data_IF_551138363185
#
_entry.id   IF_551138363185
#
_cell.length_a   1.000
_cell.length_b   1.000
_cell.length_c   1.000
_cell.angle_alpha   90.00
_cell.angle_beta   90.00
_cell.angle_gamma   90.00
#
_symmetry.space_group_name_H-M   'P 1'
#
loop_
_entity.id
_entity.type
_entity.pdbx_description
1 polymer ?
#
# COMPACT_ATOMS: atom_id res chain seq x y z
N UNK A 1 22.64 -1.45 12.37
CA UNK A 1 22.00 -0.34 13.76
C UNK A 1 20.17 -0.84 13.27
N UNK A 2 19.71 -1.11 14.39
CA UNK A 2 18.33 -1.72 14.31
C UNK A 2 17.60 -1.04 14.70
N UNK A 3 16.41 0.10 13.87
CA UNK A 3 15.75 0.62 14.76
C UNK A 3 14.49 0.45 15.30
N UNK A 4 13.77 0.45 16.23
CA UNK A 4 12.77 0.08 17.22
C UNK A 4 11.78 1.07 16.98
N UNK A 5 10.81 0.75 16.09
CA UNK A 5 9.54 1.29 16.32
C UNK A 5 9.06 1.30 16.93
N UNK A 6 8.04 1.70 17.90
CA UNK A 6 6.75 2.05 18.75
C UNK A 6 6.16 3.37 18.54
N UNK A 7 4.72 2.85 19.60
CA UNK A 7 3.72 4.27 19.44
C UNK A 7 3.97 4.81 20.80
N UNK A 8 3.92 5.82 21.08
CA UNK A 8 3.84 6.91 22.38
C UNK A 8 2.68 6.66 23.34
N UNK A 9 2.87 6.04 24.42
CA UNK A 9 1.56 5.76 25.09
C UNK A 9 0.55 7.12 25.37
N UNK A 10 0.82 7.70 25.73
CA UNK A 10 0.31 9.42 25.67
C UNK A 10 -0.53 9.87 24.64
N UNK A 11 0.17 10.16 23.19
CA UNK A 11 -0.42 10.68 22.44
C UNK A 11 -0.39 10.04 20.88
N UNK A 12 -0.26 8.42 20.82
CA UNK A 12 0.00 8.12 19.77
C UNK A 12 0.68 7.96 18.91
N UNK A 13 1.86 8.67 18.76
CA UNK A 13 2.58 9.16 18.00
C UNK A 13 3.49 7.91 17.58
N UNK A 14 4.04 7.60 16.51
CA UNK A 14 4.68 6.53 15.96
C UNK A 14 6.41 7.12 16.36
N UNK A 15 6.93 6.57 17.19
CA UNK A 15 8.38 7.31 17.36
C UNK A 15 9.33 5.66 16.90
N UNK A 16 10.58 6.44 16.10
CA UNK A 16 11.37 5.30 15.83
C UNK A 16 12.91 5.76 16.39
N UNK A 17 13.64 5.12 17.36
CA UNK A 17 15.03 5.38 18.00
C UNK A 17 15.91 3.92 17.58
N UNK A 18 16.89 4.60 17.81
CA UNK A 18 18.31 3.30 18.08
C UNK A 18 17.81 2.00 19.05
N UNK A 19 17.60 0.78 18.87
CA UNK A 19 17.61 -0.20 19.89
C UNK A 19 18.41 0.08 20.94
N UNK A 20 19.64 0.72 21.00
CA UNK A 20 20.87 1.11 21.86
C UNK A 20 20.04 2.68 23.00
N UNK A 21 18.76 2.39 22.78
CA UNK A 21 18.05 3.51 23.76
C UNK A 21 16.86 2.52 24.54
N UNK A 22 16.73 1.21 24.36
CA UNK A 22 15.78 1.10 25.02
C UNK A 22 16.50 0.53 26.88
N UNK A 23 15.12 0.98 27.16
CA UNK A 23 15.02 1.35 28.73
C UNK A 23 15.67 2.79 29.18
N UNK A 24 16.22 3.86 28.32
CA UNK A 24 16.15 5.03 28.80
C UNK A 24 14.62 5.70 29.38
N UNK A 25 14.43 6.67 29.73
CA UNK A 25 13.68 7.90 29.96
C UNK A 25 13.85 9.04 28.92
N UNK A 26 13.16 8.51 27.70
CA UNK A 26 12.82 9.90 26.86
C UNK A 26 11.53 10.61 26.96
N UNK A 27 11.60 12.17 26.30
CA UNK A 27 10.46 12.94 26.04
C UNK A 27 10.04 12.90 24.83
N UNK A 28 9.02 12.95 25.40
CA UNK A 28 8.35 12.40 23.30
C UNK A 28 8.16 14.07 22.80
N UNK A 29 8.81 14.08 21.52
CA UNK A 29 8.86 15.51 20.74
C UNK A 29 7.41 16.03 20.31
N UNK A 30 6.01 15.52 20.41
CA UNK A 30 4.77 15.49 20.14
C UNK A 30 4.24 16.47 21.57
N UNK A 31 4.81 15.40 22.66
CA UNK A 31 3.28 15.56 23.57
C UNK A 31 4.40 16.08 25.01
N UNK A 32 5.69 15.96 25.11
CA UNK A 32 6.61 16.80 26.09
C UNK A 32 6.97 15.67 26.80
N UNK A 33 5.98 14.37 27.57
CA UNK A 33 5.82 13.64 28.51
C UNK A 33 7.18 12.92 28.88
N UNK A 34 7.79 12.89 29.51
CA UNK A 34 8.21 12.03 29.68
C UNK A 34 8.05 10.56 29.54
N UNK A 35 8.44 9.04 28.91
CA UNK A 35 7.98 7.81 29.25
C UNK A 35 9.02 7.17 28.93
N UNK A 36 9.32 5.54 29.24
CA UNK A 36 10.14 4.71 29.18
C UNK A 36 10.72 4.23 27.91
N UNK A 37 10.82 3.58 27.06
CA UNK A 37 11.33 2.78 26.40
C UNK A 37 11.56 1.19 26.19
N UNK A 38 10.13 0.25 26.00
CA UNK A 38 10.09 -1.10 26.30
C UNK A 38 11.08 -1.83 25.86
N UNK A 39 12.21 -2.68 26.31
CA UNK A 39 13.20 -2.91 26.25
C UNK A 39 12.77 -4.50 25.35
N UNK A 40 13.48 -5.08 23.80
CA UNK A 40 13.13 -6.08 23.19
C UNK A 40 13.58 -7.03 24.04
N UNK A 41 12.75 -7.76 25.17
CA UNK A 41 13.24 -8.76 25.94
C UNK A 41 12.79 -8.95 27.10
N UNK A 42 11.76 -8.64 27.82
CA UNK A 42 11.02 -9.90 28.68
C UNK A 42 9.53 -8.96 29.18
N UNK A 43 8.40 -9.83 28.76
CA UNK A 43 7.47 -10.45 29.07
C UNK A 43 6.28 -9.27 29.73
N UNK A 44 5.39 -8.82 28.87
CA UNK A 44 3.90 -9.21 29.68
C UNK A 44 3.02 -9.17 28.40
N UNK A 45 2.82 -10.40 27.35
CA UNK A 45 1.79 -10.47 26.79
C UNK A 45 1.02 -11.16 28.34
N UNK A 46 -0.39 -11.13 28.60
CA UNK A 46 -1.52 -11.83 29.68
C UNK A 46 -1.58 -12.76 28.54
N UNK A 47 -0.96 -13.96 28.47
CA UNK A 47 -2.16 -15.69 28.13
C UNK A 47 -3.44 -15.35 28.66
N UNK A 48 -4.46 -15.36 27.97
CA UNK A 48 -5.84 -16.15 27.80
C UNK A 48 -5.55 -17.35 27.88
N UNK A 49 -5.30 -18.37 28.26
CA UNK A 49 -5.49 -19.53 28.51
C UNK A 49 -6.50 -20.06 27.99
N UNK A 50 -6.64 -20.91 27.00
CA UNK A 50 -7.90 -21.72 26.93
C UNK A 50 -6.46 -22.82 26.66
N UNK A 51 -6.49 -23.73 27.75
CA UNK A 51 -6.19 -25.36 27.73
C UNK A 51 -7.45 -26.03 27.31
N UNK A 52 -6.79 -27.04 26.88
CA UNK A 52 -6.64 -28.00 26.87
C UNK A 52 -6.23 -29.43 25.63
N UNK A 53 -5.38 -30.01 24.88
CA UNK A 53 -5.18 -31.31 24.86
C UNK A 53 -5.74 -32.24 23.84
N UNK A 54 -5.58 -33.59 23.13
CA UNK A 54 -4.15 -34.13 22.81
C UNK A 54 -3.46 -34.71 21.58
N UNK A 55 -2.71 -34.81 22.43
CA UNK A 55 -1.87 -35.59 21.92
C UNK A 55 -1.55 -36.54 21.03
N UNK A 56 -0.21 -37.19 19.94
CA UNK A 56 0.04 -38.22 19.18
C UNK A 56 0.43 -38.08 18.07
N UNK A 57 1.70 -38.79 17.44
CA UNK A 57 2.06 -38.99 16.51
C UNK A 57 1.54 -39.59 15.49
N UNK A 58 1.74 -39.82 14.51
CA UNK A 58 1.74 -40.66 12.85
C UNK A 58 1.53 -39.80 11.90
N UNK A 59 2.48 -39.47 10.70
CA UNK A 59 2.86 -41.20 9.85
C UNK A 59 1.35 -40.57 8.38
N UNK A 60 2.29 -40.71 7.22
CA UNK A 60 1.91 -40.30 6.11
C UNK A 60 0.64 -40.45 5.69
N UNK A 61 -0.11 -39.13 5.11
CA UNK A 61 -0.98 -39.68 3.72
C UNK A 61 -0.98 -38.59 3.15
N UNK A 62 -0.54 -38.57 1.87
CA UNK A 62 -0.60 -37.68 0.67
C UNK A 62 -2.35 -37.49 0.31
N UNK A 63 -2.49 -36.31 0.92
CA UNK A 63 -4.25 -35.57 0.33
C UNK A 63 -3.83 -35.23 -1.30
N UNK A 64 -4.03 -36.31 -2.01
CA UNK A 64 -4.41 -36.13 -3.60
C UNK A 64 -5.99 -35.17 -3.58
N UNK A 65 -5.47 -34.03 -3.83
CA UNK A 65 -6.45 -32.86 -4.22
C UNK A 65 -6.99 -33.46 -5.51
N UNK A 66 -8.21 -33.92 -5.40
CA UNK A 66 -9.32 -34.07 -6.31
C UNK A 66 -9.73 -33.16 -6.70
N UNK A 67 -9.18 -31.80 -7.78
CA UNK A 67 -9.80 -30.72 -8.37
C UNK A 67 -11.26 -31.28 -9.64
N UNK A 68 -12.39 -30.94 -9.08
CA UNK A 68 -13.56 -31.33 -10.08
C UNK A 68 -12.82 -30.85 -11.54
N UNK A 69 -13.02 -31.52 -12.24
CA UNK A 69 -13.05 -30.85 -13.86
C UNK A 69 -14.03 -30.62 -14.36
N UNK A 70 -14.79 -29.34 -14.49
CA UNK A 70 -15.72 -28.79 -15.05
C UNK A 70 -15.59 -28.35 -16.08
N UNK A 71 -16.17 -29.20 -17.75
CA UNK A 71 -15.92 -29.28 -18.59
C UNK A 71 -17.07 -27.64 -19.32
N UNK A 72 -16.95 -26.75 -18.53
CA UNK A 72 -17.90 -25.73 -18.96
C UNK A 72 -17.12 -24.32 -19.66
N UNK A 73 -16.74 -23.80 -21.24
CA UNK A 73 -16.04 -22.73 -21.25
C UNK A 73 -16.19 -21.53 -20.19
N UNK A 74 -15.04 -21.36 -19.89
CA UNK A 74 -15.00 -19.79 -19.00
C UNK A 74 -15.57 -18.41 -19.61
N UNK A 75 -16.95 -18.42 -19.44
CA UNK A 75 -17.28 -17.13 -19.33
C UNK A 75 -16.56 -15.93 -19.16
N UNK A 76 -15.66 -15.22 -19.84
CA UNK A 76 -15.41 -14.17 -19.55
C UNK A 76 -15.98 -13.20 -19.29
N UNK A 77 -16.73 -13.02 -18.32
CA UNK A 77 -17.65 -11.72 -17.59
C UNK A 77 -16.55 -10.56 -17.11
N UNK A 78 -15.44 -10.20 -17.58
CA UNK A 78 -15.03 -8.81 -17.82
C UNK A 78 -15.44 -8.29 -19.12
N UNK A 79 -16.05 -7.26 -19.41
CA UNK A 79 -16.11 -6.72 -20.41
C UNK A 79 -15.30 -5.13 -20.47
N UNK A 80 -13.79 -6.03 -20.97
CA UNK A 80 -12.88 -5.58 -21.52
C UNK A 80 -13.35 -4.31 -22.51
N UNK A 81 -13.69 -3.04 -22.06
CA UNK A 81 -13.62 -2.01 -22.42
C UNK A 81 -11.89 -1.84 -22.98
N UNK A 82 -11.60 -2.58 -23.16
CA UNK A 82 -10.41 -1.78 -24.38
C UNK A 82 -10.97 -0.90 -25.55
N UNK A 83 -10.79 0.58 -24.64
CA UNK A 83 -10.92 1.54 -25.39
C UNK A 83 -9.66 2.13 -25.64
N UNK A 84 -8.83 1.48 -26.62
CA UNK A 84 -7.60 2.51 -27.17
C UNK A 84 -8.84 3.27 -28.23
N UNK A 85 -8.85 4.17 -27.13
CA UNK A 85 -9.92 5.67 -27.96
C UNK A 85 -8.72 6.32 -27.80
N UNK A 86 -8.07 6.84 -29.06
CA UNK A 86 -7.52 8.23 -29.78
C UNK A 86 -8.17 9.33 -28.64
N UNK A 87 -7.17 9.53 -28.07
CA UNK A 87 -7.34 10.82 -27.06
C UNK A 87 -7.67 12.17 -28.08
N UNK A 88 -8.88 12.21 -28.50
CA UNK A 88 -9.09 13.29 -28.83
C UNK A 88 -9.27 14.27 -27.57
N UNK A 89 -8.49 15.58 -27.68
CA UNK A 89 -7.95 17.00 -26.85
C UNK A 89 -9.20 17.69 -26.67
N UNK A 90 -10.31 16.40 -25.78
CA UNK A 90 -10.88 17.61 -24.93
C UNK A 90 -11.22 18.02 -24.16
N UNK A 91 -10.95 19.13 -23.42
CA UNK A 91 -11.49 19.60 -21.83
C UNK A 91 -12.29 18.74 -21.25
N UNK A 92 -11.71 18.51 -20.13
CA UNK A 92 -12.72 17.97 -19.54
C UNK A 92 -13.68 18.61 -18.73
N UNK A 93 -14.73 18.83 -19.57
CA UNK A 93 -15.89 19.77 -19.27
C UNK A 93 -17.20 18.40 -18.64
N UNK A 94 -17.45 18.92 -17.09
CA UNK A 94 -17.79 18.05 -16.15
C UNK A 94 -19.63 18.72 -16.04
N UNK A 95 -20.20 17.67 -15.06
CA UNK A 95 -21.36 18.05 -14.33
C UNK A 95 -21.05 18.24 -13.23
N UNK A 96 -20.08 19.23 -12.60
CA UNK A 96 -19.48 19.63 -11.32
C UNK A 96 -19.25 18.03 -10.53
N UNK A 97 -18.63 17.08 -10.69
CA UNK A 97 -18.86 15.44 -9.83
C UNK A 97 -17.19 15.57 -9.47
N UNK A 98 -17.04 15.43 -8.28
CA UNK A 98 -16.04 15.42 -7.62
C UNK A 98 -15.50 13.68 -8.32
N UNK A 99 -13.95 13.70 -9.08
CA UNK A 99 -13.12 12.56 -9.65
C UNK A 99 -11.85 12.35 -8.76
N UNK A 100 -11.52 11.19 -8.59
CA UNK A 100 -10.04 11.04 -8.53
C UNK A 100 -9.22 10.21 -9.87
N UNK A 101 -8.04 10.64 -10.10
CA UNK A 101 -7.07 9.85 -10.91
C UNK A 101 -5.74 9.62 -10.34
N UNK A 102 -5.76 8.40 -10.16
CA UNK A 102 -4.53 7.72 -9.98
C UNK A 102 -3.34 7.86 -11.19
N UNK A 103 -2.28 8.57 -11.69
CA UNK A 103 -1.44 8.00 -12.26
C UNK A 103 -0.50 7.11 -11.29
N UNK A 104 0.75 5.85 -11.78
CA UNK A 104 1.51 5.35 -11.32
C UNK A 104 2.87 5.57 -12.13
N UNK A 105 3.77 5.41 -11.35
CA UNK A 105 4.99 5.95 -12.41
C UNK A 105 5.43 4.35 -13.20
N UNK A 106 5.08 3.43 -12.54
CA UNK A 106 5.31 2.09 -13.25
C UNK A 106 4.67 1.52 -14.47
N UNK A 107 3.15 2.48 -14.58
CA UNK A 107 2.17 2.51 -15.63
C UNK A 107 2.97 3.94 -16.98
N UNK A 108 3.55 4.49 -16.83
CA UNK A 108 4.78 5.39 -17.39
C UNK A 108 5.81 4.97 -17.85
N UNK A 109 6.90 3.90 -17.37
CA UNK A 109 7.69 3.17 -18.00
C UNK A 109 7.77 3.12 -19.70
N UNK A 110 7.78 3.25 -20.42
CA UNK A 110 7.99 3.20 -21.80
C UNK A 110 9.27 3.31 -22.07
N UNK A 111 9.66 2.15 -23.00
CA UNK A 111 10.93 1.78 -23.72
C UNK A 111 11.91 2.06 -22.71
N UNK A 112 11.92 1.90 -21.10
CA UNK A 112 12.97 1.77 -20.39
C UNK A 112 13.45 3.50 -20.09
N UNK A 113 12.08 4.19 -20.38
CA UNK A 113 12.35 5.74 -20.42
C UNK A 113 10.98 5.52 -19.02
N UNK A 114 11.48 6.69 -18.49
CA UNK A 114 10.29 6.79 -17.01
C UNK A 114 9.80 8.34 -17.79
N UNK A 115 8.90 8.42 -17.99
CA UNK A 115 7.53 9.24 -18.83
C UNK A 115 6.59 9.66 -17.38
N UNK A 116 6.86 9.72 -16.14
CA UNK A 116 5.69 10.05 -15.69
C UNK A 116 5.01 11.41 -15.32
N UNK A 117 6.44 12.36 -15.51
CA UNK A 117 5.95 13.51 -15.13
C UNK A 117 5.20 14.09 -16.71
N UNK A 118 5.58 13.60 -17.68
CA UNK A 118 4.43 13.75 -18.91
C UNK A 118 3.27 13.28 -19.06
N UNK A 119 3.05 11.80 -18.50
CA UNK A 119 1.62 11.70 -18.11
C UNK A 119 0.71 12.41 -17.35
N UNK A 120 1.56 12.75 -16.55
CA UNK A 120 1.02 13.68 -15.50
C UNK A 120 0.74 15.17 -15.48
N UNK A 121 1.06 15.56 -16.46
CA UNK A 121 1.31 16.81 -17.27
C UNK A 121 0.10 17.04 -18.51
N UNK A 122 0.21 16.02 -19.10
CA UNK A 122 -0.66 15.89 -19.88
C UNK A 122 -2.38 15.60 -19.70
N UNK A 123 -2.34 14.87 -18.38
CA UNK A 123 -3.88 15.46 -17.56
C UNK A 123 -3.75 16.56 -16.92
N UNK A 124 -3.10 16.92 -16.06
CA UNK A 124 -3.25 18.06 -16.02
C UNK A 124 -3.46 19.36 -16.94
N UNK A 125 -2.88 19.20 -17.99
CA UNK A 125 -3.57 20.34 -18.90
C UNK A 125 -5.14 20.12 -19.71
N UNK A 126 -5.53 19.10 -19.25
CA UNK A 126 -6.97 18.56 -19.87
C UNK A 126 -7.88 19.36 -18.83
N UNK A 127 -7.56 19.89 -17.51
CA UNK A 127 -7.77 20.60 -17.01
C UNK A 127 -8.04 21.73 -16.30
N UNK A 128 -8.69 22.76 -15.71
CA UNK A 128 -8.71 23.96 -15.74
C UNK A 128 -8.11 24.16 -14.45
N UNK A 129 -7.49 25.25 -13.83
CA UNK A 129 -6.97 25.73 -12.94
C UNK A 129 -7.78 25.37 -11.44
N UNK A 130 -9.42 25.77 -11.67
CA UNK A 130 -10.21 25.52 -10.78
C UNK A 130 -10.60 24.06 -10.36
N UNK A 131 -10.82 23.59 -11.79
CA UNK A 131 -11.19 21.80 -11.38
C UNK A 131 -10.21 21.18 -10.75
N UNK A 132 -8.94 21.09 -10.06
CA UNK A 132 -7.62 20.77 -9.43
C UNK A 132 -8.32 20.94 -8.31
N UNK A 133 -8.73 20.16 -7.63
CA UNK A 133 -9.67 20.39 -6.09
C UNK A 133 -7.71 19.69 -4.94
N UNK A 134 -7.35 18.97 -5.45
CA UNK A 134 -5.70 18.88 -4.67
C UNK A 134 -4.91 17.50 -5.73
N UNK A 135 -4.11 17.58 -5.39
CA UNK A 135 -2.87 16.39 -6.03
C UNK A 135 -1.82 15.72 -4.59
N UNK A 136 -1.80 14.37 -4.03
CA UNK A 136 -1.31 13.87 -3.17
C UNK A 136 -0.52 13.06 -3.91
N UNK A 137 0.76 12.90 -2.84
CA UNK A 137 1.83 11.63 -3.81
C UNK A 137 0.92 10.07 -3.14
N UNK A 138 1.24 9.48 -4.00
CA UNK A 138 0.72 7.69 -3.38
C UNK A 138 2.45 7.19 -3.53
N UNK A 139 2.44 6.49 -2.37
CA UNK A 139 3.74 5.52 -2.50
C UNK A 139 2.90 4.17 -2.43
N UNK A 140 3.23 2.75 -2.91
CA UNK A 140 3.24 1.84 -3.09
C UNK A 140 4.20 0.58 -3.18
N UNK A 141 3.82 -0.70 -3.15
CA UNK A 141 4.78 -1.63 -3.37
C UNK A 141 4.24 -2.46 -4.29
N UNK A 142 4.93 -2.82 -5.79
CA UNK A 142 4.22 -3.71 -6.92
C UNK A 142 5.25 -5.29 -6.51
N UNK A 143 5.03 -6.47 -6.53
CA UNK A 143 5.73 -7.66 -6.42
C UNK A 143 6.06 -7.71 -8.40
N UNK A 144 7.23 -7.48 -8.53
CA UNK A 144 8.17 -7.95 -9.41
C UNK A 144 8.16 -9.46 -9.29
N UNK A 145 7.87 -9.94 -10.47
CA UNK A 145 8.09 -11.77 -10.83
C UNK A 145 9.29 -12.03 -11.22
N UNK A 146 9.93 -11.05 -11.73
CA UNK A 146 11.64 -11.09 -11.96
C UNK A 146 12.07 -11.22 -11.31
N UNK A 147 12.80 -10.80 -9.91
CA UNK A 147 13.09 -10.83 -8.89
C UNK A 147 12.76 -11.18 -7.71
N UNK A 148 11.01 -11.45 -7.72
CA UNK A 148 10.58 -12.16 -6.43
C UNK A 148 10.29 -11.24 -5.54
N UNK A 149 10.56 -10.23 -5.40
CA UNK A 149 10.41 -9.08 -4.74
C UNK A 149 9.58 -8.16 -4.70
N UNK A 150 9.10 -7.67 -3.74
CA UNK A 150 8.30 -6.35 -3.73
C UNK A 150 9.33 -5.21 -3.90
N UNK A 151 9.29 -4.04 -5.03
CA UNK A 151 9.55 -3.35 -5.28
C UNK A 151 8.76 -1.71 -5.30
N UNK A 152 9.38 -1.04 -4.03
CA UNK A 152 8.59 0.49 -4.04
C UNK A 152 8.68 1.09 -5.03
N UNK A 153 7.79 1.54 -5.23
CA UNK A 153 7.16 2.61 -6.53
C UNK A 153 6.40 3.75 -5.82
N UNK A 154 6.20 5.24 -6.79
CA UNK A 154 5.18 6.18 -6.01
C UNK A 154 4.28 6.54 -7.65
N UNK A 155 3.70 7.16 -7.55
CA UNK A 155 2.47 7.98 -7.80
C UNK A 155 1.77 9.20 -7.77
N UNK A 156 0.96 9.77 -8.22
CA UNK A 156 0.41 11.21 -8.03
C UNK A 156 -1.50 10.89 -7.96
N UNK A 157 -1.96 11.30 -7.13
CA UNK A 157 -3.49 11.07 -7.34
C UNK A 157 -3.25 12.24 -7.15
N UNK A 158 -4.93 12.78 -8.58
CA UNK A 158 -5.05 13.91 -8.57
C UNK A 158 -6.63 13.77 -8.05
N UNK A 159 -7.39 14.92 -7.61
CA UNK A 159 -8.55 15.15 -7.17
C UNK A 159 -8.86 16.27 -7.78
N UNK A 160 -10.32 16.25 -8.55
CA UNK A 160 -10.70 17.42 -9.04
C UNK A 160 -12.15 17.05 -9.25
N UNK A 161 -12.50 18.39 -10.00
CA UNK A 161 -13.99 18.51 -10.49
C UNK A 161 -14.00 18.48 -12.35
N UNK A 162 -14.83 17.25 -12.20
CA UNK A 162 -15.50 17.53 -13.57
C UNK A 162 -15.90 18.12 -14.61
#
# INVERSE_FOLDING_TARGET
MADLNFDCPHCGQNLTIDENQSGEQIDCPTCSKPFEIPKPGEQNVKLLSNKESSSEETESDEKKYSVPVHEGKPEILVKSKKSNQAIEEESIEGDGRICAKTIKRGDCIELGQDKFDEALNEFLGKLKREQILSVHPVNYAHYDPATQKYLDDYGAMVIYER
#
